data_IF_040216026414
#
_entry.id   IF_040216026414
#
_cell.length_a   1.000
_cell.length_b   1.000
_cell.length_c   1.000
_cell.angle_alpha   90.00
_cell.angle_beta   90.00
_cell.angle_gamma   90.00
#
_symmetry.space_group_name_H-M   'P 1'
#
loop_
_entity.id
_entity.type
_entity.pdbx_description
1 polymer ?
#
# COMPACT_ATOMS: atom_id res chain seq x y z
N UNK A 1 0.11 -1.71 7.94
CA UNK A 1 -1.00 -2.20 6.27
C UNK A 1 -0.54 -3.56 6.28
N UNK A 2 0.49 -4.16 6.73
CA UNK A 2 0.40 -5.97 6.13
C UNK A 2 -0.62 -6.97 6.58
N UNK A 3 -1.23 -6.34 7.58
CA UNK A 3 -2.41 -7.18 7.57
C UNK A 3 -3.48 -6.89 6.72
N UNK A 4 -3.59 -5.73 6.21
CA UNK A 4 -4.81 -5.24 5.14
C UNK A 4 -4.02 -6.15 4.22
N UNK A 5 -2.89 -5.83 3.60
CA UNK A 5 -2.31 -6.75 2.75
C UNK A 5 -2.38 -8.23 2.45
N UNK A 6 -2.35 -8.95 3.59
CA UNK A 6 -2.17 -10.07 4.15
C UNK A 6 -3.90 -10.39 3.61
N UNK A 7 -4.75 -9.69 4.07
CA UNK A 7 -5.71 -9.91 3.98
C UNK A 7 -6.58 -10.01 2.56
N UNK A 8 -5.92 -8.79 1.87
CA UNK A 8 -6.81 -8.57 0.42
C UNK A 8 -5.88 -9.40 -1.13
N UNK A 9 -5.15 -9.30 -0.67
CA UNK A 9 -4.64 -9.77 -1.63
C UNK A 9 -4.38 -11.56 -2.12
N UNK A 10 -4.98 -12.14 -1.39
CA UNK A 10 -5.28 -13.61 -1.77
C UNK A 10 -7.15 -13.73 -2.16
N UNK A 11 -8.01 -12.58 -2.01
CA UNK A 11 -9.00 -12.29 -2.37
C UNK A 11 -8.98 -11.55 -3.44
N UNK A 12 -8.18 -10.75 -4.02
CA UNK A 12 -8.67 -9.64 -5.02
C UNK A 12 -7.67 -9.77 -6.05
N UNK A 13 -7.74 -10.42 -6.98
CA UNK A 13 -6.87 -11.15 -8.01
C UNK A 13 -6.40 -9.97 -8.85
N UNK A 14 -6.99 -9.19 -9.47
CA UNK A 14 -6.58 -7.76 -10.07
C UNK A 14 -5.62 -7.04 -9.28
N UNK A 15 -4.71 -6.72 -9.57
CA UNK A 15 -3.52 -5.76 -9.25
C UNK A 15 -4.00 -4.13 -9.17
N UNK A 16 -4.50 -3.77 -10.31
CA UNK A 16 -4.68 -2.71 -10.13
C UNK A 16 -6.06 -2.28 -9.15
N UNK A 17 -7.15 -3.61 -9.24
CA UNK A 17 -8.56 -3.13 -8.13
C UNK A 17 -7.54 -3.23 -6.36
N UNK A 18 -6.48 -4.44 -6.40
CA UNK A 18 -5.75 -3.87 -4.78
C UNK A 18 -5.27 -2.56 -5.04
N UNK A 19 -4.70 -2.18 -6.05
CA UNK A 19 -3.94 -0.62 -5.53
C UNK A 19 -5.28 -0.08 -5.84
N UNK A 20 -6.52 -0.18 -6.15
CA UNK A 20 -7.70 0.97 -5.30
C UNK A 20 -8.18 0.97 -4.32
N UNK A 21 -8.03 -0.67 -3.55
CA UNK A 21 -8.09 -0.42 -2.00
C UNK A 21 -7.28 0.04 -1.74
N UNK A 22 -5.82 -0.13 -1.94
CA UNK A 22 -4.81 0.39 -0.50
C UNK A 22 -4.57 2.14 -0.82
N UNK A 23 -4.82 2.73 -1.95
CA UNK A 23 -4.40 4.13 -2.37
C UNK A 23 -5.67 4.66 -0.56
N UNK A 24 -6.60 4.47 -0.86
CA UNK A 24 -7.11 5.16 0.26
C UNK A 24 -7.20 5.11 1.92
N UNK A 25 -6.35 3.50 2.49
CA UNK A 25 -6.13 3.25 2.90
C UNK A 25 -4.93 3.93 3.38
N UNK A 26 -4.23 4.44 2.95
CA UNK A 26 -2.55 4.63 3.04
C UNK A 26 -2.71 6.04 3.14
N UNK A 27 -3.54 6.68 2.61
CA UNK A 27 -4.08 8.29 2.76
C UNK A 27 -4.30 8.62 3.94
N UNK A 28 -5.45 7.47 4.73
CA UNK A 28 -6.28 7.88 5.68
C UNK A 28 -5.06 7.43 7.32
N UNK A 29 -4.42 6.79 6.78
CA UNK A 29 -3.17 6.29 7.64
C UNK A 29 -2.01 7.53 7.84
N UNK A 30 -1.81 7.91 6.93
CA UNK A 30 -0.62 9.16 7.04
C UNK A 30 -1.24 10.29 7.43
N UNK A 31 -2.63 10.56 7.38
CA UNK A 31 -3.62 11.60 8.00
C UNK A 31 -3.52 11.71 9.72
N UNK A 32 -3.61 10.06 9.62
CA UNK A 32 -3.15 9.59 11.50
C UNK A 32 -1.56 9.27 11.85
N UNK A 33 -0.74 9.90 10.98
CA UNK A 33 0.89 9.97 11.50
C UNK A 33 1.48 9.00 11.45
N UNK A 34 1.14 7.63 10.04
CA UNK A 34 1.31 6.56 9.96
C UNK A 34 3.18 7.10 9.42
N UNK A 35 3.76 6.33 9.50
CA UNK A 35 5.41 6.82 8.78
C UNK A 35 6.30 5.60 9.00
N UNK A 36 5.39 4.21 9.13
CA UNK A 36 5.75 3.12 9.18
C UNK A 36 5.83 1.99 7.78
N UNK A 37 5.64 2.86 6.82
CA UNK A 37 5.07 2.51 5.15
C UNK A 37 6.05 1.62 4.68
N UNK A 38 7.23 2.05 4.63
CA UNK A 38 8.87 1.09 4.35
C UNK A 38 8.56 -0.36 4.53
N UNK A 39 8.05 -0.86 5.70
CA UNK A 39 7.96 -1.74 6.66
C UNK A 39 6.61 -3.24 5.94
N UNK A 40 6.12 -2.59 5.22
CA UNK A 40 4.89 -3.12 3.91
C UNK A 40 5.59 -3.74 2.82
N UNK A 41 6.50 -2.74 2.26
CA UNK A 41 7.39 -3.09 0.80
C UNK A 41 7.92 -4.21 0.44
N UNK A 42 7.49 -4.46 -0.43
CA UNK A 42 7.65 -6.11 -1.26
C UNK A 42 6.37 -7.14 -0.76
N UNK A 43 5.69 -7.17 0.10
CA UNK A 43 4.57 -7.91 0.36
C UNK A 43 3.40 -8.09 -0.73
N UNK A 44 3.29 -6.77 -1.67
CA UNK A 44 2.09 -6.47 -2.96
C UNK A 44 2.70 -5.74 -3.33
N UNK A 45 3.00 -6.02 -5.01
CA UNK A 45 3.49 -4.92 -6.10
C UNK A 45 2.16 -4.18 -6.09
N UNK A 46 0.69 -4.30 -5.92
CA UNK A 46 0.20 -3.12 -5.52
C UNK A 46 0.09 -2.01 -4.95
N UNK A 47 0.56 -2.34 -3.63
CA UNK A 47 1.11 -1.58 -2.53
C UNK A 47 2.39 -0.68 -3.12
N UNK A 48 3.31 -1.17 -3.25
CA UNK A 48 4.74 -1.24 -4.05
C UNK A 48 4.35 -0.08 -4.62
N UNK A 49 3.59 -0.18 -5.99
CA UNK A 49 3.31 0.74 -7.09
C UNK A 49 2.23 1.72 -6.33
N UNK A 50 1.60 1.58 -5.50
CA UNK A 50 0.61 3.09 -4.88
C UNK A 50 1.57 3.41 -3.67
N UNK A 51 2.83 3.42 -3.23
CA UNK A 51 3.54 3.76 -2.52
C UNK A 51 4.43 4.73 -3.27
N UNK A 52 5.17 4.27 -4.25
CA UNK A 52 5.92 4.82 -5.37
C UNK A 52 5.24 5.89 -6.34
N UNK A 53 4.32 5.58 -6.40
CA UNK A 53 3.23 6.72 -6.94
C UNK A 53 2.86 8.09 -5.87
N UNK A 54 2.61 7.97 -4.83
CA UNK A 54 2.30 8.75 -3.56
C UNK A 54 3.73 9.30 -3.31
N UNK A 55 4.37 8.90 -2.78
CA UNK A 55 5.66 9.53 -2.61
C UNK A 55 7.20 8.69 -3.00
N UNK A 56 6.95 9.38 -4.56
CA UNK A 56 8.31 9.09 -5.66
C UNK A 56 9.44 9.85 -5.28
N UNK A 57 9.95 9.84 -4.08
CA UNK A 57 11.19 10.76 -3.88
C UNK A 57 11.67 9.54 -2.17
N UNK A 58 10.78 8.66 -1.65
CA UNK A 58 11.41 8.33 -0.55
C UNK A 58 12.13 7.05 -0.61
N UNK A 59 12.11 6.34 -2.07
CA UNK A 59 12.38 4.95 -2.14
C UNK A 59 13.63 4.73 -3.20
N UNK A 60 14.19 6.20 -3.56
CA UNK A 60 14.88 6.16 -4.76
C UNK A 60 16.63 6.17 -4.75
#
# INVERSE_FOLDING_TARGET
>A
MSNVIAGVKPVVADKEDRKKIYLPIIEALEESDWDTQDECMGEDEAYDEAITELHPNWFG
#
